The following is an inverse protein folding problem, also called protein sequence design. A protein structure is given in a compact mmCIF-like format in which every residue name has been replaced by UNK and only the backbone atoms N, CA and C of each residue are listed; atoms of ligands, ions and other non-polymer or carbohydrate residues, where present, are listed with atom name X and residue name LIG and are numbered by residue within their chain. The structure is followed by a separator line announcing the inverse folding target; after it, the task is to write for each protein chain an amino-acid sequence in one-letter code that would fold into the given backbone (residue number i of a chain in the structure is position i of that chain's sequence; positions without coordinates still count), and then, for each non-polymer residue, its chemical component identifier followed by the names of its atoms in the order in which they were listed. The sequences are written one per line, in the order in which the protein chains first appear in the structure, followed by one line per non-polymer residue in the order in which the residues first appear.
data_IF_762047416191
#
_entry.id   IF_762047416191
#
_cell.length_a   1.000
_cell.length_b   1.000
_cell.length_c   1.000
_cell.angle_alpha   90.00
_cell.angle_beta   90.00
_cell.angle_gamma   90.00
#
_symmetry.space_group_name_H-M   'P 1'
#
loop_
_entity.id
_entity.type
_entity.pdbx_description
1 polymer ?
#
# COMPACT_ATOMS: atom_id res chain seq x y z
N UNK A 1 -22.42 -9.59 -7.35
CA UNK A 1 -22.26 -8.43 -8.45
C UNK A 1 -22.05 -7.23 -7.22
N UNK A 2 -23.32 -6.71 -6.66
CA UNK A 2 -23.16 -5.91 -5.71
C UNK A 2 -22.39 -6.12 -4.47
N UNK A 3 -21.95 -6.80 -3.89
CA UNK A 3 -21.37 -7.18 -2.84
C UNK A 3 -19.89 -7.31 -3.36
N UNK A 4 -19.88 -7.80 -4.39
CA UNK A 4 -18.04 -7.80 -5.02
C UNK A 4 -17.61 -5.91 -5.28
N UNK A 5 -18.78 -5.42 -6.30
CA UNK A 5 -18.54 -4.10 -6.06
C UNK A 5 -18.42 -3.05 -4.67
N UNK A 6 -19.13 -3.56 -3.34
CA UNK A 6 -18.59 -3.19 -2.62
C UNK A 6 -17.95 -3.25 -1.50
N UNK A 7 -17.10 -4.48 -1.75
CA UNK A 7 -16.18 -5.09 -1.14
C UNK A 7 -14.65 -4.40 -1.84
N UNK A 8 -15.24 -4.11 -3.17
CA UNK A 8 -13.44 -3.37 -4.08
C UNK A 8 -13.54 -2.07 -3.97
N UNK A 9 -14.75 -1.07 -3.54
CA UNK A 9 -15.24 0.03 -3.41
C UNK A 9 -14.28 0.63 -2.01
N UNK A 10 -14.77 -0.75 -0.68
CA UNK A 10 -14.59 -0.43 0.40
C UNK A 10 -12.74 -1.04 0.75
N UNK A 11 -11.97 -2.12 -0.04
CA UNK A 11 -10.84 -2.01 -0.01
C UNK A 11 -10.11 -0.50 -0.97
N UNK A 12 -10.70 -0.08 -2.00
CA UNK A 12 -10.36 1.37 -2.28
C UNK A 12 -9.71 2.38 -1.44
N UNK A 13 -11.23 1.89 -0.68
CA UNK A 13 -11.11 3.64 0.21
C UNK A 13 -10.11 3.48 1.28
N UNK A 14 -10.44 2.39 1.83
CA UNK A 14 -9.41 1.88 2.72
C UNK A 14 -7.58 2.12 2.56
N UNK A 15 -7.45 1.77 0.99
CA UNK A 15 -6.23 2.31 0.53
C UNK A 15 -5.87 3.61 0.38
N UNK A 16 -6.56 4.29 0.22
CA UNK A 16 -6.82 5.77 -0.02
C UNK A 16 -6.14 6.49 1.08
N UNK A 17 -6.99 6.05 2.27
CA UNK A 17 -7.14 6.55 3.61
C UNK A 17 -5.52 6.18 4.19
N UNK A 18 -4.89 4.90 3.91
CA UNK A 18 -3.63 4.59 4.60
C UNK A 18 -2.58 5.53 3.85
N UNK A 19 -2.93 5.67 2.35
CA UNK A 19 -1.99 6.25 1.77
C UNK A 19 -1.83 8.32 2.43
N UNK A 20 -3.12 8.62 2.58
CA UNK A 20 -3.46 9.81 3.01
C UNK A 20 -3.00 10.22 4.41
N UNK A 21 -3.39 9.16 5.60
CA UNK A 21 -2.83 9.07 6.49
C UNK A 21 -1.29 9.02 6.74
N UNK A 22 -0.20 8.30 5.89
CA UNK A 22 1.21 8.07 5.78
C UNK A 22 1.33 9.38 5.27
N UNK A 23 0.94 10.05 4.23
CA UNK A 23 1.68 11.65 3.78
C UNK A 23 1.24 12.56 5.29
N UNK A 24 -0.29 12.69 5.88
CA UNK A 24 -0.11 13.61 6.87
C UNK A 24 1.09 13.04 8.15
N UNK A 25 1.37 12.03 8.68
CA UNK A 25 2.05 11.21 9.69
C UNK A 25 3.67 12.08 8.56
N UNK A 26 4.20 12.02 7.53
CA UNK A 26 5.19 12.21 7.29
C UNK A 26 5.50 13.40 6.71
N UNK A 27 4.99 13.98 6.40
CA UNK A 27 5.15 15.43 6.36
C UNK A 27 4.32 16.35 7.28
N UNK A 28 3.32 16.07 7.98
CA UNK A 28 2.69 17.07 9.08
C UNK A 28 2.03 18.04 8.69
N UNK A 29 1.61 17.68 7.26
CA UNK A 29 0.17 18.55 6.66
C UNK A 29 -0.51 17.79 6.81
N UNK A 30 -2.02 19.01 6.74
CA UNK A 30 -3.35 18.21 6.97
C UNK A 30 -4.07 17.71 8.26
N UNK A 31 -2.85 18.03 9.97
CA UNK A 31 -3.40 17.79 10.63
C UNK A 31 -5.07 18.09 11.39
N UNK A 32 -5.07 19.06 10.94
CA UNK A 32 -6.70 19.69 10.91
C UNK A 32 -7.68 19.34 10.20
N UNK A 33 -7.40 18.78 8.87
CA UNK A 33 -8.46 18.68 7.82
C UNK A 33 -9.20 16.64 7.49
N UNK A 34 -8.34 16.35 8.68
CA UNK A 34 -8.20 14.89 8.57
C UNK A 34 -9.81 14.34 8.74
N UNK A 35 -10.60 14.81 9.51
CA UNK A 35 -11.96 14.68 9.95
C UNK A 35 -12.98 14.53 8.48
N UNK A 36 -12.94 15.64 7.91
CA UNK A 36 -13.39 16.26 6.86
C UNK A 36 -13.15 15.57 5.71
N UNK A 37 -11.58 15.24 5.19
CA UNK A 37 -11.42 14.43 4.61
C UNK A 37 -11.64 12.99 4.35
N UNK A 38 -11.71 12.45 5.49
CA UNK A 38 -12.24 11.04 5.62
C UNK A 38 -13.69 11.20 5.38
N UNK A 39 -14.32 11.87 5.58
CA UNK A 39 -16.04 12.09 5.65
C UNK A 39 -16.28 12.27 3.94
N UNK A 40 -15.82 13.38 3.62
CA UNK A 40 -15.53 13.54 1.82
C UNK A 40 -15.22 12.67 1.19
N UNK A 41 -14.00 11.96 1.24
CA UNK A 41 -13.64 10.64 0.96
C UNK A 41 -14.80 9.18 1.09
N UNK A 42 -15.40 9.15 1.65
CA UNK A 42 -16.24 8.31 2.15
C UNK A 42 -17.61 8.80 1.04
N UNK A 43 -17.80 9.88 0.81
CA UNK A 43 -19.89 10.28 0.71
C UNK A 43 -18.50 9.68 -1.21
N UNK A 44 -17.68 10.47 -1.76
CA UNK A 44 -17.27 10.04 -2.74
C UNK A 44 -17.21 8.59 -3.26
N UNK A 45 -16.43 7.58 -2.30
CA UNK A 45 -16.38 6.50 -3.12
C UNK A 45 -17.90 5.55 -2.73
N UNK A 46 -18.82 5.74 -1.86
CA UNK A 46 -19.69 4.95 -1.49
C UNK A 46 -20.76 5.64 -2.62
N UNK A 47 -20.72 7.16 -2.28
CA UNK A 47 -21.82 7.62 -3.49
C UNK A 47 -22.01 7.43 -5.00
N UNK A 48 -20.71 8.05 -5.38
CA UNK A 48 -20.06 8.08 -6.95
C UNK A 48 -19.56 6.87 -7.00
N UNK A 49 -18.06 5.98 -6.66
CA UNK A 49 -17.60 4.84 -7.20
C UNK A 49 -18.15 3.92 -7.32
N UNK A 50 -19.19 3.46 -6.04
CA UNK A 50 -19.80 2.03 -5.83
C UNK A 50 -20.88 1.91 -6.52
N UNK A 51 -21.91 2.92 -7.16
CA UNK A 51 -22.42 2.64 -8.34
C UNK A 51 -21.72 2.07 -9.51
N UNK A 52 -20.88 3.47 -9.86
CA UNK A 52 -20.02 2.90 -11.21
C UNK A 52 -19.72 1.80 -11.33
N UNK A 53 -18.71 0.97 -10.24
CA UNK A 53 -18.15 -0.02 -9.76
C UNK A 53 -19.37 -1.48 -10.47
N UNK A 54 -20.47 -1.07 -9.84
CA UNK A 54 -21.17 -1.70 -9.56
C UNK A 54 -22.40 -2.11 -11.20
N UNK A 55 -22.32 -0.98 -12.29
CA UNK A 55 -23.15 -0.55 -13.04
C UNK A 55 -21.40 -1.72 -14.40
N UNK A 56 -20.32 -1.18 -13.86
CA UNK A 56 -19.65 -1.79 -14.52
C UNK A 56 -19.85 -3.51 -14.80
N UNK A 57 -19.70 -4.27 -13.47
CA UNK A 57 -19.59 -5.76 -13.36
C UNK A 57 -21.18 -6.03 -14.15
N UNK A 58 -22.29 -5.35 -14.01
CA UNK A 58 -23.38 -5.77 -14.47
C UNK A 58 -23.78 -5.57 -15.88
N UNK A 59 -22.69 -4.49 -16.45
CA UNK A 59 -22.59 -4.17 -18.04
C UNK A 59 -22.35 -5.04 -18.99
N UNK A 60 -20.98 -5.81 -18.05
CA UNK A 60 -20.17 -7.22 -18.92
C UNK A 60 -20.47 -8.66 -18.53
N UNK A 61 -21.74 -8.82 -18.18
CA UNK A 61 -22.28 -9.96 -18.45
C UNK A 61 -21.98 -10.79 -20.33
N UNK A 62 -21.00 -11.40 -20.34
CA UNK A 62 -20.56 -12.21 -20.79
C UNK A 62 -20.21 -13.47 -20.47
N UNK A 63 -20.84 -14.70 -20.81
CA UNK A 63 -21.63 -15.91 -20.22
C UNK A 63 -20.18 -16.88 -19.77
N UNK A 64 -19.10 -16.38 -20.03
CA UNK A 64 -17.82 -17.01 -20.27
C UNK A 64 -16.51 -17.14 -18.97
N UNK A 65 -16.82 -16.46 -18.32
CA UNK A 65 -15.64 -16.62 -17.21
C UNK A 65 -16.29 -16.16 -15.84
N UNK A 66 -15.94 -17.14 -14.94
CA UNK A 66 -15.94 -16.93 -13.25
C UNK A 66 -16.08 -15.60 -12.68
N UNK A 67 -16.99 -15.52 -11.96
CA UNK A 67 -17.35 -14.01 -11.32
C UNK A 67 -16.23 -13.45 -10.51
N UNK A 68 -15.65 -14.44 -9.66
CA UNK A 68 -13.81 -14.59 -8.76
C UNK A 68 -12.98 -14.09 -9.76
N UNK A 69 -12.63 -14.20 -11.15
CA UNK A 69 -11.44 -13.84 -11.57
C UNK A 69 -11.95 -12.56 -12.08
N UNK A 70 -12.63 -12.20 -12.80
CA UNK A 70 -13.50 -10.83 -12.54
C UNK A 70 -12.67 -9.81 -11.78
N UNK A 71 -13.10 -9.84 -10.56
CA UNK A 71 -12.93 -9.05 -9.14
C UNK A 71 -11.83 -9.43 -8.89
N UNK A 72 -10.69 -10.60 -8.77
CA UNK A 72 -9.52 -10.23 -9.03
C UNK A 72 -8.84 -9.59 -9.71
N UNK A 73 -9.53 -9.15 -11.00
CA UNK A 73 -8.47 -9.11 -11.82
C UNK A 73 -8.41 -7.05 -12.02
N UNK A 74 -9.71 -7.08 -10.95
CA UNK A 74 -10.11 -5.29 -11.18
C UNK A 74 -9.25 -5.02 -9.83
N UNK A 75 -9.64 -6.11 -8.75
CA UNK A 75 -8.96 -5.43 -7.79
C UNK A 75 -7.38 -5.29 -7.47
N UNK A 76 -6.90 -6.07 -8.50
CA UNK A 76 -5.32 -6.06 -8.38
C UNK A 76 -5.04 -5.32 -9.50
N UNK A 77 -5.02 -5.36 -10.81
CA UNK A 77 -4.79 -4.39 -11.79
C UNK A 77 -5.52 -2.81 -11.58
N UNK A 78 -6.51 -2.56 -11.30
CA UNK A 78 -7.25 -1.04 -11.03
C UNK A 78 -7.14 -0.65 -9.49
N UNK A 79 -6.80 -1.15 -8.64
CA UNK A 79 -6.84 -1.25 -6.92
C UNK A 79 -5.52 -0.67 -6.59
N UNK A 80 -5.15 -2.37 -6.24
CA UNK A 80 -3.91 -2.41 -5.73
C UNK A 80 -3.00 -2.15 -6.23
N UNK A 81 -2.33 -2.60 -7.75
CA UNK A 81 -1.06 -1.83 -7.81
C UNK A 81 -1.05 -0.21 -7.78
N UNK A 82 -2.30 0.12 -8.59
CA UNK A 82 -1.52 1.74 -8.45
C UNK A 82 -1.87 1.99 -6.91
N UNK A 83 -2.36 1.53 -6.21
CA UNK A 83 -2.06 2.05 -4.80
C UNK A 83 -0.44 1.64 -4.37
N UNK A 84 0.09 0.54 -4.83
CA UNK A 84 1.10 0.15 -4.08
C UNK A 84 2.35 1.23 -4.80
N UNK A 85 1.88 1.50 -6.18
CA UNK A 85 2.80 2.68 -7.15
C UNK A 85 2.77 3.71 -6.28
N UNK A 86 1.91 4.10 -5.94
CA UNK A 86 1.68 5.80 -5.55
C UNK A 86 2.23 5.69 -3.80
N UNK A 87 1.90 4.44 -3.36
CA UNK A 87 2.73 4.19 -2.37
C UNK A 87 4.23 4.43 -2.29
N UNK A 88 5.05 3.60 -3.04
CA UNK A 88 5.79 3.11 -3.79
C UNK A 88 6.83 4.67 -3.97
N UNK A 89 6.11 5.61 -4.32
CA UNK A 89 6.13 7.32 -4.84
C UNK A 89 6.28 8.23 -3.35
N UNK A 90 5.47 7.57 -2.75
CA UNK A 90 5.26 8.38 -1.07
C UNK A 90 6.45 7.80 -0.34
N UNK A 91 7.04 6.60 -0.50
CA UNK A 91 8.60 5.87 0.29
C UNK A 91 9.92 6.70 -0.42
N UNK A 92 10.06 6.92 -1.61
CA UNK A 92 10.91 7.39 -2.23
C UNK A 92 10.91 9.31 -1.76
N UNK A 93 10.08 9.96 -1.72
CA UNK A 93 10.13 11.55 -1.22
C UNK A 93 9.95 11.57 0.03
N UNK A 94 9.93 10.56 1.00
CA UNK A 94 10.14 10.43 2.08
C UNK A 94 11.24 10.31 2.42
N UNK A 95 11.92 8.97 1.61
CA UNK A 95 13.34 9.27 1.98
C UNK A 95 14.20 10.31 1.27
N UNK A 96 13.73 11.28 0.46
CA UNK A 96 14.55 11.97 -0.07
C UNK A 96 14.13 13.23 1.12
N UNK A 97 13.39 13.34 2.16
CA UNK A 97 12.94 14.19 2.77
C UNK A 97 14.40 13.82 4.27
N UNK A 98 14.61 12.87 4.16
CA UNK A 98 15.34 11.81 4.98
C UNK A 98 16.53 12.44 5.22
N UNK A 99 17.02 12.39 3.56
CA UNK A 99 18.24 12.65 3.52
C UNK A 99 18.40 13.81 3.62
N UNK A 100 17.95 14.80 2.86
CA UNK A 100 17.84 16.22 3.02
C UNK A 100 17.68 16.89 4.78
N UNK A 101 16.90 16.60 5.33
CA UNK A 101 16.88 17.13 6.78
C UNK A 101 17.53 16.84 7.54
N UNK A 102 18.43 15.27 7.42
CA UNK A 102 19.54 14.65 8.20
C UNK A 102 18.82 13.99 9.24
N UNK A 103 17.53 14.43 9.58
CA UNK A 103 17.15 13.76 10.95
C UNK A 103 16.30 12.40 10.52
N UNK A 104 16.54 11.38 11.08
CA UNK A 104 15.24 10.18 11.24
C UNK A 104 13.96 10.71 12.55
N UNK A 105 12.90 10.75 11.75
CA UNK A 105 11.78 10.49 12.74
C UNK A 105 11.48 9.87 13.63
N UNK A 106 11.25 10.36 14.76
CA UNK A 106 11.15 8.77 15.81
C UNK A 106 9.87 8.48 15.88
N UNK A 107 10.33 6.86 15.48
CA UNK A 107 8.82 6.34 15.70
C UNK A 107 7.79 4.98 14.37
N UNK A 108 8.02 5.72 13.25
CA UNK A 108 7.02 5.18 12.51
C UNK A 108 7.08 4.87 11.20
N UNK A 109 8.90 4.57 10.65
CA UNK A 109 9.03 4.03 10.06
C UNK A 109 8.73 2.88 9.30
N UNK A 110 9.34 2.15 10.78
CA UNK A 110 9.32 0.50 10.04
C UNK A 110 8.18 -0.02 9.55
N UNK A 111 6.97 1.09 10.94
CA UNK A 111 5.88 0.62 10.49
C UNK A 111 4.71 0.85 8.99
N UNK A 112 5.45 2.04 8.41
CA UNK A 112 4.89 2.21 7.11
C UNK A 112 5.73 1.56 6.24
N UNK A 113 6.82 0.74 6.49
CA UNK A 113 7.53 0.00 5.35
C UNK A 113 7.05 -1.36 5.49
N UNK A 114 7.05 -1.77 6.73
CA UNK A 114 6.18 -3.26 6.73
C UNK A 114 5.08 -3.22 6.00
N UNK A 115 4.01 -2.28 6.50
CA UNK A 115 2.59 -1.98 5.63
C UNK A 115 2.70 -2.29 4.19
N UNK A 116 3.84 -1.61 3.54
CA UNK A 116 3.93 -1.38 2.03
C UNK A 116 4.35 -2.57 2.05
N UNK A 117 5.51 -3.70 2.50
CA UNK A 117 5.82 -4.68 1.93
C UNK A 117 5.06 -6.25 1.83
N UNK A 118 4.08 -5.93 2.89
CA UNK A 118 3.20 -6.96 2.90
C UNK A 118 2.05 -6.58 2.33
N UNK A 119 1.66 -5.73 1.62
CA UNK A 119 0.06 -5.10 0.66
C UNK A 119 1.33 -5.47 -0.49
N UNK A 120 2.53 -4.94 -0.49
CA UNK A 120 3.28 -4.61 -2.20
C UNK A 120 3.53 -6.90 -2.22
N UNK A 121 4.06 -7.71 -1.81
CA UNK A 121 3.90 -9.20 -1.50
C UNK A 121 2.63 -9.76 -1.97
N UNK A 122 1.52 -8.93 -0.96
CA UNK A 122 0.30 -10.22 -1.57
C UNK A 122 0.21 -9.37 -2.88
N UNK A 123 0.47 -8.20 -3.31
CA UNK A 123 -0.23 -8.01 -4.79
C UNK A 123 0.74 -8.73 -5.83
N UNK A 124 1.97 -8.77 -5.74
CA UNK A 124 2.71 -9.41 -5.94
C UNK A 124 2.69 -11.32 -6.70
N UNK A 125 1.96 -11.76 -5.47
CA UNK A 125 1.92 -13.11 -5.44
C UNK A 125 0.29 -13.23 -6.52
N UNK A 126 -0.78 -11.92 -5.86
CA UNK A 126 -1.80 -12.25 -6.60
C UNK A 126 -1.76 -12.10 -8.46
N UNK A 127 -0.46 -11.35 -8.65
CA UNK A 127 -0.22 -11.11 -10.12
C UNK A 127 -0.05 -12.44 -10.92
N UNK A 128 0.62 -13.22 -10.52
CA UNK A 128 0.87 -14.41 -10.78
C UNK A 128 -0.66 -15.68 -11.30
N UNK A 129 -1.37 -15.16 -10.49
CA UNK A 129 -3.18 -15.50 -10.65
C UNK A 129 -4.01 -14.89 -11.85
N UNK A 130 -3.19 -14.12 -12.14
CA UNK A 130 -3.91 -13.10 -13.40
C UNK A 130 -3.14 -13.50 -14.79
N UNK A 131 -4.38 -14.03 -15.58
CA UNK A 131 -4.24 -14.02 -16.96
C UNK A 131 -3.69 -12.71 -17.50
N UNK A 132 -4.30 -11.59 -17.35
CA UNK A 132 -3.98 -9.98 -18.11
C UNK A 132 -3.02 -9.33 -16.60
N UNK A 133 -2.27 -8.86 -17.40
CA UNK A 133 -1.16 -7.93 -16.14
C UNK A 133 -0.55 -6.86 -16.94
N UNK A 134 -1.11 -5.66 -16.45
CA UNK A 134 -1.14 -4.29 -16.98
C UNK A 134 0.56 -3.83 -16.28
N UNK A 135 1.06 -4.26 -15.16
CA UNK A 135 1.88 -3.82 -14.45
C UNK A 135 3.20 -4.37 -13.85
N UNK A 136 3.43 -5.60 -15.30
CA UNK A 136 4.07 -6.61 -15.20
C UNK A 136 5.69 -5.86 -14.82
N UNK A 137 6.40 -4.89 -15.64
CA UNK A 137 7.47 -4.17 -15.59
C UNK A 137 8.07 -3.65 -14.21
N UNK A 138 6.87 -3.15 -13.86
CA UNK A 138 7.16 -2.92 -12.19
C UNK A 138 7.09 -3.95 -11.13
N UNK A 139 6.24 -5.13 -11.05
CA UNK A 139 6.54 -6.49 -10.50
C UNK A 139 7.50 -6.86 -10.51
N UNK A 140 8.27 -6.81 -12.14
CA UNK A 140 9.89 -7.69 -12.38
C UNK A 140 10.86 -6.87 -11.85
N UNK A 141 10.69 -5.86 -11.70
CA UNK A 141 11.77 -4.75 -10.93
C UNK A 141 11.01 -4.47 -9.59
N UNK A 142 10.57 -5.13 -8.75
CA UNK A 142 9.91 -4.70 -7.43
C UNK A 142 10.69 -5.05 -6.67
N UNK A 143 11.83 -6.12 -7.01
CA UNK A 143 12.90 -6.05 -5.73
C UNK A 143 13.91 -4.60 -5.70
N UNK A 144 14.40 -4.41 -6.74
CA UNK A 144 15.28 -3.51 -7.07
C UNK A 144 15.07 -1.82 -6.67
N UNK A 145 13.34 -1.92 -6.90
CA UNK A 145 12.27 -0.79 -6.15
C UNK A 145 12.27 -0.62 -4.85
N UNK A 146 12.03 -1.56 -4.36
CA UNK A 146 11.79 -1.92 -3.13
C UNK A 146 13.53 -1.75 -2.02
N UNK A 147 14.66 -2.03 -2.91
CA UNK A 147 16.36 -2.04 -2.14
C UNK A 147 16.01 -0.58 -1.22
N UNK A 148 15.86 0.71 -1.73
CA UNK A 148 15.79 1.81 -0.86
C UNK A 148 14.93 1.84 0.22
N UNK A 149 13.87 1.32 0.44
CA UNK A 149 12.59 1.30 1.57
C UNK A 149 13.25 0.26 2.57
N UNK A 150 13.97 -0.74 1.80
CA UNK A 150 14.35 -1.98 2.65
C UNK A 150 15.76 -1.16 3.57
N UNK A 151 16.26 -0.64 2.46
CA UNK A 151 17.47 -0.15 3.26
C UNK A 151 17.04 1.24 4.40
N UNK A 152 16.70 2.02 4.27
CA UNK A 152 15.52 2.90 4.97
C UNK A 152 15.16 2.17 6.30
N UNK A 153 14.47 0.93 6.30
CA UNK A 153 14.30 -0.19 7.46
C UNK A 153 15.00 -0.76 8.28
N UNK A 154 16.55 -0.87 7.37
CA UNK A 154 17.37 -1.41 8.17
C UNK A 154 18.11 -0.55 9.00
N UNK A 155 18.21 0.71 8.43
CA UNK A 155 18.84 1.94 9.34
C UNK A 155 18.29 2.12 10.27
N UNK A 156 16.89 2.27 9.90
CA UNK A 156 15.44 2.72 11.31
C UNK A 156 16.22 1.71 12.22
N UNK A 157 16.04 0.80 12.06
CA UNK A 157 16.55 -0.46 13.09
C UNK A 157 17.84 -0.20 13.82
N UNK A 158 18.96 0.01 13.18
CA UNK A 158 20.14 -0.33 13.67
C UNK A 158 20.27 1.51 14.62
N UNK A 159 19.89 2.41 13.99
CA UNK A 159 19.84 3.58 14.77
C UNK A 159 19.38 3.17 16.04
N UNK A 160 17.85 2.78 16.14
CA UNK A 160 17.56 2.50 17.37
C UNK A 160 17.92 1.06 18.16
N UNK A 161 18.46 0.21 17.38
CA UNK A 161 19.20 -0.49 18.64
C UNK A 161 20.36 0.13 19.49
N UNK A 162 21.04 0.89 18.66
CA UNK A 162 21.79 1.82 19.50
C UNK A 162 21.14 2.35 20.37
N UNK A 163 20.45 3.37 20.03
CA UNK A 163 20.04 4.31 21.60
C UNK A 163 19.76 3.98 22.53
N UNK A 164 18.53 2.45 22.41
CA UNK A 164 17.88 2.08 23.21
C UNK A 164 18.36 0.68 23.52
N UNK A 165 18.98 -0.09 23.20
CA UNK A 165 18.77 -1.19 23.46
C UNK A 165 18.25 -2.31 23.04
N UNK A 166 17.94 -3.58 22.79
CA UNK A 166 17.34 -4.71 22.89
C UNK A 166 15.60 -4.63 23.55
N UNK A 167 14.77 -4.61 23.04
CA UNK A 167 13.26 -4.81 23.55
C UNK A 167 12.70 -5.78 22.46
N UNK A 168 11.75 -6.85 23.48
CA UNK A 168 10.79 -7.71 22.76
C UNK A 168 10.32 -6.93 21.50
N UNK A 169 9.48 -5.95 21.37
CA UNK A 169 9.02 -5.36 20.50
C UNK A 169 10.42 -4.94 19.17
N UNK A 170 11.43 -4.63 19.36
CA UNK A 170 12.32 -4.79 18.25
C UNK A 170 12.51 -6.27 17.74
N UNK A 171 13.12 -7.39 18.70
CA UNK A 171 12.77 -8.53 17.98
C UNK A 171 12.05 -9.29 17.27
N UNK A 172 10.98 -8.22 17.33
CA UNK A 172 9.81 -8.82 16.29
C UNK A 172 9.85 -7.93 15.02
N UNK A 173 10.48 -6.73 15.20
CA UNK A 173 10.84 -5.96 13.56
C UNK A 173 11.64 -6.01 13.17
N UNK A 174 13.03 -6.53 13.77
CA UNK A 174 13.82 -7.62 12.87
C UNK A 174 13.80 -8.80 12.25
N UNK A 175 13.06 -9.89 13.23
CA UNK A 175 12.74 -11.10 12.50
C UNK A 175 11.26 -10.67 11.17
N UNK A 176 10.75 -9.49 11.45
CA UNK A 176 10.13 -9.30 9.97
C UNK A 176 10.64 -8.56 9.21
N UNK A 177 11.83 -7.94 9.83
CA UNK A 177 12.64 -7.17 8.14
C UNK A 177 13.51 -8.60 7.66
N UNK A 178 13.82 -9.36 8.58
CA UNK A 178 14.89 -10.49 7.70
C UNK A 178 13.27 -11.60 7.07
N UNK A 179 12.29 -11.57 7.17
CA UNK A 179 11.10 -12.13 6.04
C UNK A 179 11.06 -11.42 5.27
N UNK A 180 11.00 -9.82 5.39
CA UNK A 180 10.60 -9.59 4.43
C UNK A 180 11.57 -8.92 2.75
N UNK A 181 13.31 -9.05 3.47
CA UNK A 181 14.61 -9.18 2.87
C UNK A 181 14.65 -10.67 2.29
N UNK A 182 14.05 -11.38 2.72
CA UNK A 182 14.13 -13.04 1.93
C UNK A 182 12.75 -13.26 1.21
N UNK A 183 11.77 -12.22 1.35
CA UNK A 183 10.78 -12.33 0.42
C UNK A 183 10.62 -11.22 -1.16
N UNK A 184 11.76 -10.43 -1.08
CA UNK A 184 11.98 -9.79 -2.04
C UNK A 184 12.90 -10.08 -2.85
#
# INVERSE_FOLDING_TARGET
DGISALFLTGVAYLLLLAIFFSIVYIFGIFKGITSDFCADAALLFFIVLWPLVFLTFNRKSEPAEPESSKLLDTLLNWVLSPAVLAYTVLLYLYFAKIVATWSLPRGGIAYLVFGFTLIAVAAQAGQTLLNKRYYDWFYNRFSLISLPALAMFWVGVGCRWSDYGLTENRVYLIACGLIMTACM
#
